data_IF_370633391335
#
_entry.id   IF_370633391335
#
_cell.length_a   1.000
_cell.length_b   1.000
_cell.length_c   1.000
_cell.angle_alpha   90.00
_cell.angle_beta   90.00
_cell.angle_gamma   90.00
#
_symmetry.space_group_name_H-M   'P 1'
#
loop_
_entity.id
_entity.type
_entity.pdbx_description
1 polymer ?
#
# COMPACT_ATOMS: atom_id res chain seq x y z
N UNK A 1 -65.78 41.50 -13.40
CA UNK A 1 -64.47 41.19 -13.66
C UNK A 1 -63.60 42.59 -12.81
N UNK A 2 -63.07 42.14 -11.78
CA UNK A 2 -61.89 42.42 -11.54
C UNK A 2 -60.71 41.85 -10.82
N UNK A 3 -59.57 42.23 -11.14
CA UNK A 3 -58.71 42.10 -9.97
C UNK A 3 -58.01 43.16 -9.59
N UNK A 4 -57.97 42.97 -8.30
CA UNK A 4 -56.82 44.08 -7.15
C UNK A 4 -55.74 44.02 -7.14
N UNK A 5 -54.97 44.91 -6.72
CA UNK A 5 -53.84 45.33 -6.64
C UNK A 5 -52.58 44.26 -6.17
N UNK A 6 -51.19 44.57 -6.02
CA UNK A 6 -50.63 43.45 -4.85
C UNK A 6 -49.24 43.78 -5.56
N UNK A 7 -48.11 45.02 -5.71
CA UNK A 7 -46.88 45.47 -5.34
C UNK A 7 -46.14 44.41 -4.38
N UNK A 8 -45.38 43.77 -4.59
CA UNK A 8 -43.94 43.82 -3.58
C UNK A 8 -42.86 42.87 -3.61
N UNK A 9 -42.02 44.10 -3.85
CA UNK A 9 -40.21 43.58 -3.95
C UNK A 9 -40.37 43.74 -2.60
N UNK A 10 -39.24 42.30 -2.66
CA UNK A 10 -38.53 42.17 -1.06
C UNK A 10 -37.35 41.38 -1.33
N UNK A 11 -35.90 41.47 -1.82
CA UNK A 11 -34.82 40.87 -1.88
C UNK A 11 -34.64 39.54 -1.67
N UNK A 12 -33.94 38.46 -2.79
CA UNK A 12 -32.86 37.57 -2.65
C UNK A 12 -31.97 38.17 -2.07
N UNK A 13 -31.25 37.57 -0.99
CA UNK A 13 -30.50 37.58 -0.06
C UNK A 13 -29.94 35.90 -0.41
N UNK A 14 -28.69 35.26 -1.15
CA UNK A 14 -28.18 34.11 -1.16
C UNK A 14 -27.47 34.08 0.37
N UNK A 15 -27.88 33.02 1.23
CA UNK A 15 -27.75 32.73 2.73
C UNK A 15 -26.12 32.39 2.17
N UNK A 16 -25.15 32.63 3.46
CA UNK A 16 -23.76 32.63 3.16
C UNK A 16 -23.91 31.14 3.88
N UNK A 17 -23.23 30.47 2.56
CA UNK A 17 -22.53 28.84 2.76
C UNK A 17 -21.55 28.83 3.51
N UNK A 18 -21.38 28.03 4.83
CA UNK A 18 -20.31 28.29 5.35
C UNK A 18 -19.02 27.51 4.51
N UNK A 19 -17.91 27.29 4.95
CA UNK A 19 -17.06 26.83 4.36
C UNK A 19 -16.93 25.50 4.55
N UNK A 20 -17.11 24.77 3.94
CA UNK A 20 -16.65 23.22 4.47
C UNK A 20 -15.16 22.65 4.29
N UNK A 21 -14.69 23.41 6.01
CA UNK A 21 -13.59 22.42 5.93
C UNK A 21 -13.87 20.86 6.73
N UNK A 22 -12.68 19.76 5.48
CA UNK A 22 -12.99 18.71 5.87
C UNK A 22 -12.21 18.26 6.64
N UNK A 23 -12.42 18.52 8.23
CA UNK A 23 -11.97 18.03 9.54
C UNK A 23 -13.32 17.21 9.75
N UNK A 24 -13.09 16.17 9.78
CA UNK A 24 -14.06 14.77 10.43
C UNK A 24 -13.37 14.75 11.81
N UNK A 25 -14.18 14.23 12.27
CA UNK A 25 -13.96 13.41 13.66
C UNK A 25 -13.62 12.12 13.67
N UNK A 26 -13.23 11.42 14.04
CA UNK A 26 -12.39 9.55 13.62
C UNK A 26 -13.87 8.75 13.74
N UNK A 27 -13.56 8.51 12.61
CA UNK A 27 -14.96 6.98 12.10
C UNK A 27 -14.66 6.46 12.95
N UNK A 28 -16.12 5.82 13.70
CA UNK A 28 -16.01 4.59 14.84
C UNK A 28 -17.00 3.69 13.58
N UNK A 29 -16.46 2.20 14.41
CA UNK A 29 -16.47 0.69 13.56
C UNK A 29 -17.22 0.19 14.40
N UNK A 30 -18.34 0.62 14.43
CA UNK A 30 -19.90 0.10 15.67
C UNK A 30 -20.58 -0.76 14.74
N UNK A 31 -21.31 -1.79 14.90
CA UNK A 31 -22.58 -2.23 14.30
C UNK A 31 -23.78 -1.73 15.31
N UNK A 32 -24.27 -0.79 14.87
CA UNK A 32 -25.38 -0.36 16.00
C UNK A 32 -26.49 -1.07 16.13
N UNK A 33 -26.99 -1.72 17.49
CA UNK A 33 -28.07 -2.51 17.74
C UNK A 33 -29.25 -2.00 16.95
N UNK A 34 -29.61 -3.62 16.26
CA UNK A 34 -31.19 -3.36 15.77
C UNK A 34 -32.17 -3.51 16.64
N UNK A 35 -33.15 -2.74 16.81
CA UNK A 35 -34.18 -3.03 17.62
C UNK A 35 -34.91 -3.58 16.93
N UNK A 36 -34.48 -5.18 16.69
CA UNK A 36 -35.68 -6.24 16.03
C UNK A 36 -36.45 -6.63 17.24
N UNK A 37 -37.36 -7.05 17.38
CA UNK A 37 -38.70 -7.59 18.19
C UNK A 37 -38.23 -8.90 18.58
N UNK A 38 -37.86 -9.32 19.75
CA UNK A 38 -37.51 -10.53 19.48
C UNK A 38 -39.22 -11.35 19.19
N UNK A 39 -38.89 -12.79 18.72
CA UNK A 39 -39.72 -13.59 18.14
C UNK A 39 -41.29 -13.64 19.16
N UNK A 40 -40.53 -13.47 20.26
CA UNK A 40 -41.83 -14.19 21.58
C UNK A 40 -42.32 -13.14 22.05
N UNK A 41 -43.51 -13.28 21.82
CA UNK A 41 -44.86 -12.55 22.75
C UNK A 41 -44.54 -11.97 24.09
N UNK A 42 -44.07 -12.53 24.83
CA UNK A 42 -43.91 -12.44 26.33
C UNK A 42 -42.90 -11.49 26.76
N UNK A 43 -42.05 -11.71 25.78
CA UNK A 43 -41.18 -10.54 26.14
C UNK A 43 -40.86 -8.86 25.25
N UNK A 44 -41.82 -8.73 24.75
CA UNK A 44 -42.32 -7.33 23.73
C UNK A 44 -42.47 -6.22 24.47
N UNK A 45 -42.68 -6.26 26.40
CA UNK A 45 -42.95 -5.63 26.93
C UNK A 45 -41.72 -5.45 27.72
N UNK A 46 -40.30 -6.33 27.79
CA UNK A 46 -39.46 -5.27 28.84
C UNK A 46 -38.30 -5.15 27.03
N UNK A 47 -38.35 -3.56 27.30
CA UNK A 47 -37.57 -3.04 26.20
C UNK A 47 -36.23 -3.41 26.30
N UNK A 48 -35.09 -2.77 25.59
CA UNK A 48 -34.21 -3.19 25.35
C UNK A 48 -33.20 -2.57 26.09
N UNK A 49 -31.78 -3.18 26.96
CA UNK A 49 -31.18 -2.91 28.07
C UNK A 49 -30.80 -1.46 27.64
N UNK A 50 -30.90 -0.95 26.60
CA UNK A 50 -30.30 0.82 26.34
C UNK A 50 -31.45 1.57 26.19
N UNK A 51 -32.54 1.23 27.01
CA UNK A 51 -33.54 2.17 27.59
C UNK A 51 -33.43 2.35 28.75
N UNK A 52 -32.73 1.56 29.47
CA UNK A 52 -32.21 1.40 31.11
C UNK A 52 -31.45 2.82 31.05
N UNK A 53 -30.36 2.94 29.99
CA UNK A 53 -29.14 3.93 30.22
C UNK A 53 -29.74 5.49 29.61
N UNK A 54 -29.26 6.46 30.76
CA UNK A 54 -29.35 7.70 30.61
C UNK A 54 -28.40 8.50 29.82
N UNK A 55 -28.86 9.33 28.69
CA UNK A 55 -27.70 10.11 27.64
C UNK A 55 -26.83 10.83 28.99
N UNK A 56 -25.38 10.41 29.24
CA UNK A 56 -24.50 11.27 29.72
C UNK A 56 -24.02 12.59 29.27
N UNK A 57 -24.29 13.47 30.19
CA UNK A 57 -24.17 14.93 29.96
C UNK A 57 -22.63 15.46 29.55
N UNK A 58 -22.43 15.73 28.06
CA UNK A 58 -21.10 15.47 27.56
C UNK A 58 -21.07 16.74 26.28
N UNK A 59 -19.97 17.15 26.62
CA UNK A 59 -19.73 19.07 25.63
C UNK A 59 -19.52 17.89 24.24
N UNK A 60 -20.16 18.24 23.56
CA UNK A 60 -20.01 17.47 22.04
C UNK A 60 -18.85 18.56 21.17
N UNK A 61 -18.92 19.80 21.66
CA UNK A 61 -17.89 20.80 20.85
C UNK A 61 -16.31 20.59 21.59
N UNK A 62 -15.82 19.89 22.80
CA UNK A 62 -15.07 19.23 23.48
C UNK A 62 -14.64 18.15 22.84
N UNK A 63 -15.61 17.41 22.62
CA UNK A 63 -15.48 15.91 21.50
C UNK A 63 -14.66 16.15 20.50
N UNK A 64 -15.11 16.90 19.22
CA UNK A 64 -14.65 17.33 18.08
C UNK A 64 -13.42 17.91 17.92
N UNK A 65 -13.09 18.33 18.84
CA UNK A 65 -11.52 19.42 19.25
C UNK A 65 -10.93 18.35 19.56
N UNK A 66 -11.45 17.28 20.85
CA UNK A 66 -10.25 16.11 20.94
C UNK A 66 -10.57 14.84 20.16
N UNK A 67 -10.83 14.55 19.20
CA UNK A 67 -11.09 13.21 18.12
C UNK A 67 -10.98 13.87 16.41
N UNK A 68 -10.37 15.06 16.29
CA UNK A 68 -9.99 15.80 15.54
C UNK A 68 -9.25 15.07 14.54
N UNK A 69 -9.68 14.31 13.06
CA UNK A 69 -8.49 13.77 12.28
C UNK A 69 -8.27 14.56 11.37
N UNK A 70 -6.60 15.28 12.02
CA UNK A 70 -5.62 15.50 10.72
C UNK A 70 -5.82 14.43 9.79
N UNK A 71 -6.38 14.79 8.61
CA UNK A 71 -6.09 14.22 6.94
C UNK A 71 -4.96 15.19 6.99
N UNK A 72 -3.61 14.29 7.05
CA UNK A 72 -2.83 14.59 5.68
C UNK A 72 -3.16 14.91 4.30
N UNK A 73 -3.61 15.96 3.60
CA UNK A 73 -3.81 15.78 2.40
C UNK A 73 -2.83 15.44 1.54
N UNK A 74 -2.67 14.19 1.05
CA UNK A 74 -1.65 13.71 0.25
C UNK A 74 -2.50 14.87 -0.75
N UNK A 75 -1.32 15.37 -1.55
CA UNK A 75 -1.76 16.00 -3.14
C UNK A 75 -1.89 14.89 -4.08
N UNK A 76 -3.01 14.32 -4.40
CA UNK A 76 -2.72 14.13 -6.00
C UNK A 76 -2.13 14.45 -6.76
N UNK A 77 -0.63 13.93 -6.84
CA UNK A 77 -0.26 14.75 -8.09
C UNK A 77 -0.62 13.71 -9.38
N UNK A 78 -1.16 14.33 -10.15
CA UNK A 78 -1.64 13.36 -11.21
C UNK A 78 -0.24 13.34 -12.34
N UNK A 79 0.14 12.39 -12.37
CA UNK A 79 1.32 11.79 -13.02
C UNK A 79 0.75 11.25 -14.23
N UNK A 80 0.93 12.19 -15.45
CA UNK A 80 0.71 11.85 -16.58
C UNK A 80 1.09 10.24 -16.57
N UNK A 81 0.46 9.17 -17.16
CA UNK A 81 1.54 7.98 -16.95
C UNK A 81 2.50 7.70 -18.47
N UNK A 82 2.83 6.88 -18.11
CA UNK A 82 4.38 6.38 -18.46
C UNK A 82 3.77 6.35 -20.78
N UNK A 83 3.00 5.84 -20.73
CA UNK A 83 2.30 5.59 -22.03
C UNK A 83 2.61 7.23 -22.77
N UNK A 84 2.68 8.22 -22.38
CA UNK A 84 3.02 9.30 -22.90
C UNK A 84 4.33 9.79 -23.32
N UNK A 85 5.14 9.14 -22.99
CA UNK A 85 6.55 9.22 -23.20
C UNK A 85 6.99 8.20 -24.36
N UNK A 86 6.51 7.04 -24.11
CA UNK A 86 6.20 6.18 -25.16
C UNK A 86 5.63 6.37 -26.75
N UNK A 87 4.95 7.16 -26.49
CA UNK A 87 3.99 7.80 -27.56
C UNK A 87 5.01 8.69 -28.27
N UNK A 88 5.72 9.63 -27.89
CA UNK A 88 6.20 10.91 -28.10
C UNK A 88 7.73 10.52 -29.04
N UNK A 89 8.37 9.06 -28.12
CA UNK A 89 9.39 8.74 -29.21
C UNK A 89 9.02 7.55 -30.22
N UNK A 90 7.44 7.28 -30.84
CA UNK A 90 7.60 6.27 -31.53
C UNK A 90 6.41 7.57 -32.71
N UNK A 91 6.34 8.67 -32.34
CA UNK A 91 5.55 9.33 -33.43
C UNK A 91 5.92 10.04 -34.35
N UNK A 92 6.47 9.23 -35.42
CA UNK A 92 7.08 9.31 -36.75
C UNK A 92 5.57 7.97 -37.83
N UNK A 93 4.99 7.41 -36.95
CA UNK A 93 4.30 6.55 -38.37
C UNK A 93 3.04 6.72 -37.09
N UNK A 94 1.77 7.16 -37.61
CA UNK A 94 0.26 7.24 -37.56
C UNK A 94 -0.58 6.17 -37.05
N UNK A 95 -0.78 5.91 -35.85
CA UNK A 95 -3.03 5.48 -35.68
C UNK A 95 -3.25 5.73 -34.58
N UNK A 96 -4.54 6.14 -34.44
CA UNK A 96 -5.48 6.28 -33.33
C UNK A 96 -6.16 5.58 -32.40
N UNK A 97 -6.33 6.14 -31.39
CA UNK A 97 -7.44 5.81 -30.64
C UNK A 97 -7.59 4.69 -30.33
N UNK A 98 -8.10 4.03 -29.43
CA UNK A 98 -8.84 4.08 -28.43
C UNK A 98 -8.97 3.05 -26.93
N UNK A 99 -9.15 3.48 -25.50
CA UNK A 99 -9.32 2.68 -24.01
C UNK A 99 -8.10 2.55 -23.34
N UNK A 100 -7.93 3.19 -22.61
CA UNK A 100 -8.09 3.06 -20.82
C UNK A 100 -7.15 2.40 -19.81
N UNK A 101 -6.49 2.57 -19.66
CA UNK A 101 -5.70 1.94 -18.40
C UNK A 101 -5.43 3.26 -17.34
N UNK A 102 -6.30 3.85 -16.29
CA UNK A 102 -5.48 4.34 -15.61
C UNK A 102 -4.78 3.40 -14.06
N UNK A 103 -3.34 3.52 -13.91
CA UNK A 103 -2.64 2.56 -12.84
C UNK A 103 -2.65 3.58 -12.08
N UNK A 104 -3.17 3.84 -10.59
CA UNK A 104 -3.20 4.36 -9.74
C UNK A 104 -2.08 4.34 -9.31
N UNK A 105 -0.69 5.03 -9.26
CA UNK A 105 0.45 4.54 -8.53
C UNK A 105 0.10 5.92 -7.53
N UNK A 106 -0.28 5.28 -6.33
CA UNK A 106 -0.18 5.81 -4.78
C UNK A 106 1.39 6.21 -4.61
N UNK A 107 1.35 7.69 -4.66
CA UNK A 107 2.75 8.40 -4.21
C UNK A 107 2.55 8.14 -2.69
N UNK A 108 2.69 7.70 -1.35
CA UNK A 108 3.18 7.50 -0.29
C UNK A 108 3.52 9.05 0.20
N UNK A 109 2.41 10.04 0.40
CA UNK A 109 2.76 11.43 1.25
C UNK A 109 2.68 11.34 2.38
N UNK A 110 4.11 11.33 3.23
CA UNK A 110 4.42 11.55 4.26
C UNK A 110 6.07 11.48 4.50
N UNK A 111 6.50 12.95 4.64
CA UNK A 111 7.88 13.18 5.39
C UNK A 111 8.76 12.19 5.53
N UNK A 112 9.26 11.64 5.04
CA UNK A 112 10.12 10.11 4.83
C UNK A 112 11.09 10.22 3.46
N UNK A 113 11.88 11.00 3.41
CA UNK A 113 12.45 10.45 2.10
C UNK A 113 12.07 9.93 0.95
N UNK A 114 11.40 10.80 0.14
CA UNK A 114 10.64 9.95 -1.36
C UNK A 114 11.41 8.83 -1.59
N UNK A 115 11.09 7.55 -1.68
CA UNK A 115 11.95 6.25 -2.16
C UNK A 115 11.23 6.10 -3.08
N UNK A 116 11.86 5.67 -4.51
CA UNK A 116 11.39 4.73 -5.93
C UNK A 116 11.13 3.55 -5.55
N UNK A 117 9.51 3.25 -5.20
CA UNK A 117 8.66 2.04 -4.97
C UNK A 117 8.18 1.92 -6.03
N UNK A 118 8.82 0.48 -7.07
CA UNK A 118 8.23 0.34 -8.17
C UNK A 118 7.54 -0.79 -8.18
N UNK A 119 8.00 -1.65 -7.14
CA UNK A 119 6.86 -3.45 -6.80
C UNK A 119 5.93 -3.30 -6.50
N UNK A 120 4.73 -4.05 -6.83
CA UNK A 120 3.73 -3.94 -5.98
C UNK A 120 3.43 -4.03 -4.66
N UNK A 121 2.50 -3.60 -3.84
CA UNK A 121 2.76 -3.29 -2.57
C UNK A 121 2.90 -4.66 -1.60
N UNK A 122 2.12 -5.56 -1.99
CA UNK A 122 1.74 -6.87 -1.30
C UNK A 122 3.69 -7.51 -1.88
N UNK A 123 3.88 -7.14 -3.03
CA UNK A 123 5.51 -7.95 -3.37
C UNK A 123 6.57 -7.10 -2.27
N UNK A 124 7.02 -6.10 -2.32
CA UNK A 124 7.67 -5.20 -1.67
C UNK A 124 7.63 -5.71 -0.40
N UNK A 125 6.18 -5.42 0.04
CA UNK A 125 6.06 -6.03 1.61
C UNK A 125 6.72 -7.18 1.68
N UNK A 126 6.70 -8.51 1.00
CA UNK A 126 6.85 -10.07 1.52
C UNK A 126 8.34 -10.16 1.39
N UNK A 127 9.23 -9.25 0.33
CA UNK A 127 10.67 -8.90 0.81
C UNK A 127 10.99 -8.32 1.67
N UNK A 128 10.83 -7.16 2.03
CA UNK A 128 11.10 -6.92 3.21
C UNK A 128 10.38 -7.39 4.59
N UNK A 129 9.69 -8.45 4.46
CA UNK A 129 9.72 -9.19 5.89
C UNK A 129 10.81 -9.97 5.77
N UNK A 130 10.82 -10.87 4.59
CA UNK A 130 12.26 -11.78 4.17
C UNK A 130 13.55 -10.84 4.80
N UNK A 131 13.38 -9.70 4.20
CA UNK A 131 15.09 -9.23 4.39
C UNK A 131 15.38 -8.89 5.83
N UNK A 132 13.85 -9.08 7.13
CA UNK A 132 14.35 -9.00 8.65
C UNK A 132 15.00 -9.79 8.98
N UNK A 133 14.84 -11.10 8.31
CA UNK A 133 15.27 -12.61 8.82
C UNK A 133 17.17 -12.66 7.56
N UNK A 134 17.42 -12.05 6.90
CA UNK A 134 18.48 -12.55 6.56
C UNK A 134 19.65 -11.16 6.53
N UNK A 135 20.66 -11.58 6.31
CA UNK A 135 21.83 -10.41 6.59
C UNK A 135 21.21 -9.20 5.45
N UNK A 136 22.57 -8.73 5.73
CA UNK A 136 22.84 -7.16 4.50
C UNK A 136 22.41 -7.22 3.63
N UNK A 137 21.72 -6.74 2.73
CA UNK A 137 21.46 -6.73 0.73
C UNK A 137 23.19 -6.49 0.08
N UNK A 138 23.88 -5.80 1.02
CA UNK A 138 25.31 -5.52 0.24
C UNK A 138 26.24 -6.85 0.75
N UNK A 139 25.77 -7.95 1.82
CA UNK A 139 26.76 -8.91 1.61
C UNK A 139 25.98 -10.23 1.17
N UNK A 140 25.00 -10.21 0.87
CA UNK A 140 24.15 -11.37 0.00
C UNK A 140 24.78 -12.00 -1.45
N UNK A 141 24.95 -11.14 -1.53
CA UNK A 141 25.19 -11.06 -3.39
C UNK A 141 26.41 -12.44 -3.38
N UNK A 142 28.07 -11.78 -2.80
CA UNK A 142 28.82 -12.21 -2.48
C UNK A 142 28.80 -13.43 -1.63
N UNK A 143 27.85 -13.92 -0.30
CA UNK A 143 27.65 -14.85 0.02
C UNK A 143 27.17 -16.40 -0.87
N UNK A 144 26.28 -15.69 -1.76
CA UNK A 144 25.35 -16.26 -3.37
C UNK A 144 26.89 -17.37 -3.99
N UNK A 145 27.78 -16.43 -4.04
CA UNK A 145 28.78 -16.08 -4.91
C UNK A 145 29.66 -17.27 -4.32
N UNK A 146 30.38 -17.22 -3.07
CA UNK A 146 31.19 -17.78 -2.21
C UNK A 146 30.91 -19.31 -1.66
N UNK A 147 29.05 -19.57 -1.47
CA UNK A 147 28.84 -20.49 -1.14
C UNK A 147 28.58 -20.59 0.75
N UNK A 148 28.92 -18.84 1.51
CA UNK A 148 29.28 -19.29 2.69
C UNK A 148 28.30 -19.04 3.43
N UNK A 149 28.16 -20.30 3.98
CA UNK A 149 27.19 -20.88 4.88
C UNK A 149 26.95 -19.92 6.52
N UNK A 150 28.47 -19.58 6.56
CA UNK A 150 28.38 -18.56 8.16
C UNK A 150 27.48 -17.20 7.98
N UNK A 151 27.80 -16.61 6.63
CA UNK A 151 26.18 -15.32 6.47
C UNK A 151 25.07 -15.51 5.93
N UNK A 152 25.34 -16.64 5.43
CA UNK A 152 23.36 -16.75 4.36
C UNK A 152 23.08 -18.84 5.03
N UNK A 153 22.31 -18.81 5.71
CA UNK A 153 22.18 -20.27 6.55
C UNK A 153 20.83 -20.86 5.38
N UNK A 154 20.53 -22.16 5.42
CA UNK A 154 19.82 -23.08 4.26
C UNK A 154 18.34 -22.49 4.24
N UNK A 155 17.91 -21.63 5.27
CA UNK A 155 16.80 -20.94 5.52
C UNK A 155 16.18 -19.64 5.18
N UNK A 156 17.60 -19.09 4.69
CA UNK A 156 17.63 -17.59 4.22
C UNK A 156 17.97 -17.96 2.62
N UNK A 157 18.14 -19.64 2.19
CA UNK A 157 18.47 -19.87 0.77
C UNK A 157 16.84 -19.83 0.28
N UNK A 158 16.66 -21.03 0.87
CA UNK A 158 15.21 -21.48 0.90
C UNK A 158 14.00 -20.19 0.71
N UNK A 159 14.23 -19.52 1.53
CA UNK A 159 13.31 -17.72 1.53
C UNK A 159 13.51 -16.92 0.19
N UNK A 160 14.65 -17.15 -0.18
CA UNK A 160 14.81 -16.53 -1.51
C UNK A 160 14.84 -17.43 -2.47
N UNK A 161 15.04 -18.64 -2.92
CA UNK A 161 14.01 -19.25 -4.02
C UNK A 161 12.67 -19.36 -4.23
N UNK A 162 12.05 -19.25 -2.55
CA UNK A 162 10.36 -19.92 -2.92
C UNK A 162 9.83 -18.34 -2.81
N UNK A 163 10.55 -17.16 -2.22
CA UNK A 163 9.30 -16.11 -2.10
C UNK A 163 9.95 -15.11 -2.68
N UNK A 164 11.28 -14.47 -3.09
CA UNK A 164 12.00 -13.53 -2.91
C UNK A 164 13.07 -13.70 -4.90
N UNK A 165 12.77 -14.46 -5.18
CA UNK A 165 13.33 -14.41 -6.75
C UNK A 165 13.36 -13.51 -7.28
N UNK A 166 14.33 -13.02 -7.91
CA UNK A 166 13.81 -12.01 -9.34
C UNK A 166 13.10 -11.74 -10.37
N UNK A 167 12.22 -11.43 -10.88
CA UNK A 167 11.50 -11.33 -11.64
C UNK A 167 12.25 -10.75 -13.30
N UNK A 168 12.54 -11.24 -14.33
CA UNK A 168 13.08 -10.24 -15.35
C UNK A 168 11.99 -9.18 -15.42
N UNK A 169 10.70 -9.35 -15.72
CA UNK A 169 9.81 -7.92 -15.85
C UNK A 169 9.71 -7.30 -14.33
N UNK A 170 9.86 -7.34 -13.35
CA UNK A 170 10.47 -6.90 -12.51
C UNK A 170 11.54 -5.82 -12.32
N UNK A 171 12.66 -6.74 -12.80
CA UNK A 171 13.99 -6.12 -13.22
C UNK A 171 14.12 -4.86 -13.84
N UNK A 172 13.72 -5.16 -14.92
CA UNK A 172 13.27 -3.99 -16.75
C UNK A 172 12.64 -3.20 -15.35
N UNK A 173 11.22 -3.07 -15.25
CA UNK A 173 10.49 -1.89 -14.53
C UNK A 173 11.13 -1.17 -13.42
N UNK A 174 12.02 -2.04 -12.22
CA UNK A 174 12.83 -0.89 -11.64
C UNK A 174 13.95 -0.11 -12.46
N UNK A 175 14.85 -0.70 -13.80
CA UNK A 175 15.92 -0.45 -14.31
C UNK A 175 15.44 0.94 -15.37
N UNK A 176 14.15 1.17 -15.66
CA UNK A 176 13.55 1.72 -16.54
C UNK A 176 13.15 3.24 -15.79
N UNK A 177 12.53 2.64 -14.34
CA UNK A 177 11.91 3.77 -13.41
C UNK A 177 13.12 4.58 -12.83
N UNK A 178 14.36 3.86 -12.64
CA UNK A 178 15.91 4.50 -12.06
C UNK A 178 16.48 5.17 -13.19
N UNK A 179 16.41 5.20 -14.27
CA UNK A 179 16.67 5.60 -15.25
C UNK A 179 15.96 7.25 -15.72
N UNK A 180 14.33 7.48 -15.13
CA UNK A 180 13.80 8.37 -15.41
C UNK A 180 13.70 8.96 -13.69
N UNK A 181 14.64 8.61 -12.90
CA UNK A 181 14.25 9.49 -11.97
C UNK A 181 16.19 8.74 -10.95
N UNK A 182 16.84 9.29 -11.45
CA UNK A 182 18.66 9.22 -11.19
C UNK A 182 18.15 10.01 -9.88
N UNK A 183 17.84 10.96 -9.39
CA UNK A 183 17.79 11.71 -8.30
C UNK A 183 17.42 10.91 -6.89
N UNK A 184 16.48 10.23 -7.25
CA UNK A 184 15.65 9.50 -6.47
C UNK A 184 16.19 7.96 -5.34
N UNK A 185 16.44 7.45 -4.31
CA UNK A 185 16.67 6.62 -3.59
C UNK A 185 15.80 5.67 -3.83
N UNK A 186 16.16 4.29 -4.33
CA UNK A 186 15.30 3.40 -4.16
C UNK A 186 14.75 2.48 -3.17
N UNK A 187 13.46 2.02 -2.91
CA UNK A 187 13.52 1.03 -1.83
C UNK A 187 14.04 0.12 -1.59
N UNK A 188 14.18 -0.42 -0.55
CA UNK A 188 14.95 -1.54 0.27
C UNK A 188 14.72 -3.02 -0.90
N UNK A 189 13.60 -3.14 -1.36
CA UNK A 189 12.75 -4.47 -1.81
C UNK A 189 13.25 -4.01 -3.42
N UNK A 190 13.37 -2.95 -4.20
CA UNK A 190 14.18 -2.64 -5.27
C UNK A 190 15.36 -2.80 -5.24
N UNK A 191 15.93 -2.49 -4.63
CA UNK A 191 17.74 -2.73 -4.31
C UNK A 191 18.05 -4.12 -3.87
N UNK A 192 17.43 -4.71 -3.42
CA UNK A 192 17.44 -6.02 -3.00
C UNK A 192 17.53 -6.48 -4.54
N UNK A 193 16.32 -6.73 -5.29
CA UNK A 193 16.37 -7.59 -6.15
C UNK A 193 17.38 -6.87 -7.30
N UNK A 194 17.55 -5.60 -7.62
CA UNK A 194 18.57 -5.50 -8.39
C UNK A 194 19.86 -6.37 -8.49
N UNK A 195 20.79 -6.18 -6.81
CA UNK A 195 21.79 -7.18 -6.73
C UNK A 195 21.44 -8.35 -6.84
N UNK A 196 20.46 -9.11 -6.73
CA UNK A 196 20.31 -10.31 -7.01
C UNK A 196 20.58 -10.85 -8.40
N UNK A 197 19.39 -10.03 -9.52
CA UNK A 197 19.71 -10.06 -10.45
C UNK A 197 21.01 -9.92 -11.48
N UNK A 198 22.32 -9.03 -10.77
CA UNK A 198 23.54 -9.19 -11.32
C UNK A 198 24.23 -10.32 -10.80
N UNK A 199 23.55 -11.29 -10.28
CA UNK A 199 24.00 -12.52 -10.00
C UNK A 199 24.02 -13.47 -10.86
N UNK A 200 25.25 -14.17 -11.62
CA UNK A 200 24.81 -15.28 -13.16
C UNK A 200 24.74 -16.34 -12.59
N UNK A 201 23.57 -16.87 -12.96
CA UNK A 201 22.94 -18.04 -13.10
C UNK A 201 22.35 -18.21 -11.16
N UNK A 202 21.76 -17.18 -10.85
CA UNK A 202 21.24 -17.18 -9.60
C UNK A 202 20.37 -18.71 -9.00
N UNK A 203 19.61 -18.97 -10.07
CA UNK A 203 18.28 -20.05 -9.72
C UNK A 203 19.42 -21.15 -9.79
N UNK A 204 20.34 -21.91 -10.22
CA UNK A 204 21.07 -22.41 -10.02
C UNK A 204 22.30 -22.83 -9.45
N UNK A 205 22.63 -21.78 -9.02
CA UNK A 205 23.38 -21.13 -7.85
C UNK A 205 23.04 -21.77 -6.37
N UNK A 206 21.42 -21.32 -6.53
CA UNK A 206 20.89 -21.03 -5.05
C UNK A 206 20.51 -23.13 -5.10
N UNK A 207 20.11 -23.67 -5.81
CA UNK A 207 19.89 -25.22 -5.84
C UNK A 207 20.83 -25.77 -5.25
N UNK A 208 21.87 -25.80 -6.16
CA UNK A 208 23.44 -25.98 -5.92
C UNK A 208 23.74 -26.27 -4.17
N UNK A 209 23.38 -24.87 -4.05
CA UNK A 209 24.32 -24.75 -2.67
C UNK A 209 23.18 -25.49 -1.42
N UNK A 210 21.83 -25.50 -1.64
CA UNK A 210 20.85 -26.48 -1.04
C UNK A 210 21.47 -27.66 -1.24
N UNK A 211 21.69 -28.27 -2.07
CA UNK A 211 21.87 -29.87 -2.29
C UNK A 211 23.67 -29.85 -1.50
N UNK A 212 24.74 -28.93 -1.39
CA UNK A 212 25.22 -28.93 -0.97
C UNK A 212 25.60 -29.23 0.49
N UNK A 213 24.84 -28.28 1.39
CA UNK A 213 24.05 -28.20 2.21
C UNK A 213 23.40 -29.73 3.10
N UNK A 214 22.05 -29.95 2.60
CA UNK A 214 21.78 -30.97 2.56
C UNK A 214 22.46 -32.19 2.57
N UNK A 215 23.12 -32.45 1.67
CA UNK A 215 24.47 -33.69 1.48
C UNK A 215 25.14 -33.55 3.05
N UNK A 216 26.16 -32.45 3.17
CA UNK A 216 26.70 -32.37 4.68
C UNK A 216 25.98 -32.54 5.94
N UNK A 217 24.30 -32.59 5.86
CA UNK A 217 23.71 -33.08 6.96
C UNK A 217 23.40 -34.71 6.91
N UNK A 218 23.62 -35.01 5.50
CA UNK A 218 22.97 -36.25 5.55
C UNK A 218 24.02 -37.13 6.66
N UNK A 219 25.15 -36.97 6.06
CA UNK A 219 26.61 -37.45 6.38
C UNK A 219 27.26 -37.38 7.80
N UNK A 220 25.93 -36.34 8.93
CA UNK A 220 26.24 -36.15 10.10
C UNK A 220 25.19 -37.41 10.79
N UNK A 221 24.40 -37.10 10.05
CA UNK A 221 23.30 -38.52 10.74
C UNK A 221 23.83 -39.29 10.73
N UNK A 222 24.30 -39.85 9.95
CA UNK A 222 24.91 -41.72 9.74
C UNK A 222 25.98 -41.43 10.81
N UNK A 223 26.52 -41.16 11.20
CA UNK A 223 27.70 -40.82 12.20
C UNK A 223 27.06 -41.03 13.73
N UNK A 224 26.32 -41.64 14.05
CA UNK A 224 25.69 -41.66 15.27
C UNK A 224 25.01 -42.70 15.96
#
# INVERSE_FOLDING_TARGET
MSPNGGLNQKGRDPSPVPPVSKTGTLRLHWKPAQAELPPVPSLRNKGTFWHKLDLPQIDAKKLVQLFEQKTKEIPAVKIFGTYDWVFRLSNEYSCTRDSGWMTNIRLNGEHRTQVLQVLPLKRSQAINIGLTKLPPISVIPTAIMKFDSLVLNKEGIEKILTTMMPNPAEIEQIELKVAEHPDMPLGQAEQFLLKLAQIPCLLERLRLWIFTLDYKNCEKNLGT
#
